data_IF_180242561820
#
_entry.id   IF_180242561820
#
_cell.length_a   1.000
_cell.length_b   1.000
_cell.length_c   1.000
_cell.angle_alpha   90.00
_cell.angle_beta   90.00
_cell.angle_gamma   90.00
#
_symmetry.space_group_name_H-M   'P 1'
#
loop_
_entity.id
_entity.type
_entity.pdbx_description
1 polymer ?
#
# COMPACT_ATOMS: atom_id res chain seq x y z
N UNK A 1 13.41 -4.53 -18.90
CA UNK A 1 12.51 -4.38 -17.76
C UNK A 1 13.11 -4.49 -16.55
N UNK A 2 13.11 -3.29 -15.54
CA UNK A 2 13.62 -2.93 -14.73
C UNK A 2 13.06 -3.46 -13.86
N UNK A 3 13.89 -4.72 -12.80
CA UNK A 3 13.02 -5.23 -11.51
C UNK A 3 13.06 -3.95 -10.68
N UNK A 4 12.22 -3.55 -10.47
CA UNK A 4 11.52 -2.59 -9.25
C UNK A 4 11.81 -3.30 -7.78
N UNK A 5 12.66 -3.31 -7.04
CA UNK A 5 13.09 -3.95 -6.18
C UNK A 5 13.00 -2.76 -4.73
N UNK A 6 12.22 -3.99 -3.87
CA UNK A 6 11.38 -3.36 -2.73
C UNK A 6 12.53 -2.12 -1.84
N UNK A 7 14.14 -1.97 -1.86
CA UNK A 7 14.84 -1.10 -1.05
C UNK A 7 14.56 0.15 -2.02
N UNK A 8 14.07 0.04 -3.32
CA UNK A 8 13.85 1.25 -5.16
C UNK A 8 12.62 1.65 -4.20
N UNK A 9 11.41 0.84 -4.44
CA UNK A 9 10.33 1.53 -4.04
C UNK A 9 10.06 2.10 -2.62
N UNK A 10 10.88 1.48 -1.04
CA UNK A 10 10.94 1.90 0.29
C UNK A 10 11.52 3.67 -0.37
N UNK A 11 13.04 3.48 -0.98
CA UNK A 11 13.66 4.97 -1.40
C UNK A 11 12.78 5.96 -1.93
N UNK A 12 11.78 5.37 -2.85
CA UNK A 12 10.71 6.22 -3.78
C UNK A 12 9.84 7.21 -2.56
N UNK A 13 8.81 5.99 -1.46
CA UNK A 13 8.04 6.51 -0.54
C UNK A 13 9.02 7.35 -0.17
N UNK A 14 9.96 7.33 0.56
CA UNK A 14 11.00 8.36 1.64
C UNK A 14 10.74 9.60 0.96
N UNK A 15 11.51 9.63 -0.51
CA UNK A 15 11.75 10.89 -1.11
C UNK A 15 10.58 12.04 -1.93
N UNK A 16 9.32 11.04 -2.53
CA UNK A 16 8.02 11.56 -1.90
C UNK A 16 7.28 12.06 -1.16
N UNK A 17 7.71 13.76 -0.85
CA UNK A 17 7.39 14.31 0.30
C UNK A 17 5.61 14.15 0.43
N UNK A 18 4.97 14.05 -0.37
CA UNK A 18 3.82 13.66 -0.31
C UNK A 18 3.58 12.18 -0.01
N UNK A 19 3.90 11.29 -0.53
CA UNK A 19 3.30 9.93 0.46
C UNK A 19 3.56 10.14 1.85
N UNK A 20 5.34 11.01 2.25
CA UNK A 20 5.86 10.45 3.39
C UNK A 20 5.03 11.27 4.06
N UNK A 21 4.17 12.92 3.76
CA UNK A 21 4.02 13.26 5.04
C UNK A 21 2.51 12.82 5.53
N UNK A 22 1.88 12.13 4.40
CA UNK A 22 0.45 11.56 4.52
C UNK A 22 0.40 10.22 5.04
N UNK A 23 1.80 10.12 5.76
CA UNK A 23 1.81 8.73 7.33
C UNK A 23 1.75 9.07 8.05
N UNK A 24 1.71 10.76 8.31
CA UNK A 24 2.02 11.06 9.40
C UNK A 24 0.66 12.18 9.96
N UNK A 25 -0.43 11.72 9.33
CA UNK A 25 -2.10 12.24 9.30
C UNK A 25 -2.77 10.86 9.97
N UNK A 26 -2.79 10.98 11.30
CA UNK A 26 -3.43 9.14 11.67
C UNK A 26 -5.03 9.00 10.86
N UNK A 27 -5.90 10.61 10.31
CA UNK A 27 -6.95 10.14 9.72
C UNK A 27 -7.75 10.63 8.49
N UNK A 28 -6.39 9.92 7.51
CA UNK A 28 -7.14 9.63 6.26
C UNK A 28 -8.14 9.03 6.01
N UNK A 29 -9.21 9.57 5.52
CA UNK A 29 -9.92 8.71 4.59
C UNK A 29 -9.61 7.86 3.26
N UNK A 30 -10.79 6.98 3.19
CA UNK A 30 -10.01 6.02 2.23
C UNK A 30 -10.11 7.02 0.91
N UNK A 31 -11.25 7.49 0.84
CA UNK A 31 -11.53 8.61 -0.11
C UNK A 31 -10.51 10.03 -0.56
N UNK A 32 -10.35 10.22 0.93
CA UNK A 32 -9.05 11.54 0.84
C UNK A 32 -7.72 11.01 0.38
N UNK A 33 -7.29 9.35 0.59
CA UNK A 33 -6.10 8.99 0.45
C UNK A 33 -5.99 8.47 -0.96
N UNK A 34 -7.68 8.26 -1.63
CA UNK A 34 -7.38 7.87 -3.26
C UNK A 34 -7.46 9.27 -4.32
N UNK A 35 -8.15 10.11 -3.48
CA UNK A 35 -8.11 11.48 -4.13
C UNK A 35 -6.40 12.43 -4.41
N UNK A 36 -5.83 11.64 -3.25
CA UNK A 36 -4.63 12.20 -3.04
C UNK A 36 -3.57 11.38 -3.87
N UNK A 37 -3.81 10.60 -4.32
CA UNK A 37 -3.14 9.23 -5.37
C UNK A 37 -3.76 9.39 -6.78
N UNK A 38 -4.61 10.38 -6.81
CA UNK A 38 -5.36 10.68 -8.15
C UNK A 38 -6.37 9.49 -8.89
N UNK A 39 -6.89 9.23 -7.97
CA UNK A 39 -7.63 7.85 -8.79
C UNK A 39 -9.09 7.96 -7.90
N UNK A 40 -10.13 7.40 -7.97
CA UNK A 40 -11.10 7.33 -7.29
C UNK A 40 -10.80 5.87 -6.17
N UNK A 41 -11.85 6.31 -5.29
CA UNK A 41 -12.03 5.04 -4.26
C UNK A 41 -12.42 3.74 -4.52
N UNK A 42 -13.18 3.74 -5.35
CA UNK A 42 -13.39 1.94 -5.81
C UNK A 42 -11.79 1.66 -6.38
N UNK A 43 -10.91 2.14 -6.71
CA UNK A 43 -9.52 1.58 -7.41
C UNK A 43 -8.64 0.93 -6.13
N UNK A 44 -8.85 1.82 -4.66
CA UNK A 44 -8.25 1.23 -3.45
C UNK A 44 -9.28 -0.21 -3.39
N UNK A 45 -10.40 -0.23 -3.37
CA UNK A 45 -11.24 -1.29 -2.78
C UNK A 45 -10.97 -2.32 -3.53
N UNK A 46 -10.89 -2.71 -5.03
CA UNK A 46 -10.34 -3.65 -6.06
C UNK A 46 -8.96 -4.01 -5.63
N UNK A 47 -8.29 -2.72 -5.32
CA UNK A 47 -6.44 -3.73 -4.78
C UNK A 47 -6.67 -4.52 -3.61
N UNK A 48 -7.73 -3.66 -2.56
CA UNK A 48 -8.13 -5.02 -0.86
C UNK A 48 -8.55 -6.16 -1.55
N UNK A 49 -9.20 -6.10 -2.22
CA UNK A 49 -10.09 -7.59 -2.51
C UNK A 49 -9.47 -8.16 -3.63
N UNK A 50 -8.62 -7.81 -4.51
CA UNK A 50 -8.33 -8.79 -5.56
C UNK A 50 -6.42 -9.05 -5.63
N UNK A 51 -6.35 -8.02 -4.45
CA UNK A 51 -4.34 -8.63 -4.09
C UNK A 51 -4.00 -8.50 -2.86
N UNK A 52 -4.54 -7.78 -1.34
CA UNK A 52 -4.63 -7.82 -0.39
C UNK A 52 -5.20 -8.92 0.12
N UNK A 53 -6.58 -9.34 -0.36
CA UNK A 53 -7.16 -10.21 0.49
C UNK A 53 -7.25 -12.15 -0.28
N UNK A 54 -6.70 -11.69 -1.19
CA UNK A 54 -6.10 -12.77 -2.23
C UNK A 54 -4.47 -13.44 -1.54
N UNK A 55 -4.20 -12.68 -0.61
CA UNK A 55 -2.61 -12.95 0.42
C UNK A 55 -2.80 -12.76 1.83
N UNK A 56 -3.32 -14.47 2.36
CA UNK A 56 -3.46 -14.77 3.55
C UNK A 56 -2.92 -13.72 4.46
N UNK A 57 -1.58 -14.18 4.72
CA UNK A 57 -0.67 -13.66 5.64
C UNK A 57 -0.33 -11.89 5.80
N UNK A 58 -0.70 -11.39 4.63
CA UNK A 58 -0.94 -10.09 4.33
C UNK A 58 -2.15 -9.26 4.82
N UNK A 59 -3.39 -9.98 4.36
CA UNK A 59 -4.68 -9.72 4.69
C UNK A 59 -4.83 -9.75 6.22
N UNK A 60 -4.19 -10.31 6.82
CA UNK A 60 -4.20 -10.70 8.31
C UNK A 60 -3.09 -9.53 8.97
N UNK A 61 -2.47 -9.07 8.54
CA UNK A 61 -1.58 -8.08 9.29
C UNK A 61 -2.34 -6.73 8.89
N UNK A 62 -2.87 -6.92 7.31
CA UNK A 62 -3.71 -5.40 6.87
C UNK A 62 -4.85 -5.13 7.90
N UNK A 63 -5.61 -6.03 8.59
CA UNK A 63 -6.86 -5.71 9.14
C UNK A 63 -6.61 -6.15 11.05
N UNK A 64 -5.36 -6.21 11.06
CA UNK A 64 -5.01 -6.66 12.60
C UNK A 64 -5.32 -6.26 13.75
N UNK A 65 -5.73 -4.58 13.32
CA UNK A 65 -5.96 -3.68 14.66
C UNK A 65 -7.91 -3.67 14.83
N UNK A 66 -8.37 -4.43 13.72
CA UNK A 66 -9.97 -4.64 13.70
C UNK A 66 -10.34 -3.32 14.17
N UNK A 67 -10.23 -2.59 13.24
CA UNK A 67 -11.69 -1.59 13.20
C UNK A 67 -12.52 -1.93 11.69
N UNK A 68 -13.01 -2.87 11.71
CA UNK A 68 -13.64 -4.00 10.57
C UNK A 68 -12.83 -3.76 9.21
N UNK A 69 -13.17 -4.68 8.22
CA UNK A 69 -13.03 -4.93 6.78
C UNK A 69 -13.71 -3.56 5.94
N UNK A 70 -13.91 -2.84 6.99
CA UNK A 70 -14.95 -1.49 6.69
C UNK A 70 -14.98 0.01 7.08
N UNK A 71 -13.62 0.01 8.02
CA UNK A 71 -13.70 1.56 8.28
C UNK A 71 -13.79 2.52 7.60
N UNK A 72 -13.77 3.54 7.55
CA UNK A 72 -14.18 4.92 6.41
C UNK A 72 -12.63 5.24 6.35
N UNK A 73 -11.79 5.18 7.10
CA UNK A 73 -10.19 5.49 7.50
C UNK A 73 -9.39 4.23 7.22
N UNK A 74 -8.10 4.83 6.84
CA UNK A 74 -7.18 3.77 6.83
C UNK A 74 -5.68 4.28 7.44
N UNK A 75 -5.76 3.23 8.23
CA UNK A 75 -4.42 3.32 9.28
C UNK A 75 -2.83 3.70 8.51
N UNK A 76 -2.03 4.25 9.16
CA UNK A 76 -0.56 4.17 8.34
C UNK A 76 -0.51 3.25 7.93
N UNK A 77 -0.19 2.15 8.17
CA UNK A 77 0.37 0.78 7.88
C UNK A 77 -0.92 0.50 6.52
N UNK A 78 -2.16 0.36 6.49
CA UNK A 78 -2.54 0.21 5.38
C UNK A 78 -2.52 1.58 4.19
N UNK A 79 -1.94 2.53 4.52
CA UNK A 79 -1.83 3.44 3.51
C UNK A 79 -0.75 3.34 2.80
N UNK A 80 0.29 2.50 3.48
CA UNK A 80 1.89 1.93 2.97
C UNK A 80 1.32 0.77 2.25
N UNK A 81 1.00 -0.08 2.27
CA UNK A 81 0.84 -0.97 1.30
C UNK A 81 0.01 -0.67 0.09
N UNK A 82 -1.16 0.61 0.41
CA UNK A 82 -1.74 0.92 -0.87
C UNK A 82 -0.62 1.72 -1.69
N UNK A 83 0.27 2.32 -1.28
CA UNK A 83 1.16 2.85 -1.41
C UNK A 83 2.15 2.14 -2.54
N UNK A 84 2.35 1.07 -1.86
CA UNK A 84 3.48 0.40 -2.45
C UNK A 84 2.95 -0.70 -3.66
N UNK A 85 1.35 -0.77 -3.53
CA UNK A 85 0.94 -1.33 -4.85
C UNK A 85 0.30 -0.34 -6.05
N UNK A 86 0.48 1.22 -5.62
CA UNK A 86 0.35 1.88 -6.20
C UNK A 86 1.73 1.85 -7.14
N UNK A 87 2.59 2.32 -6.19
CA UNK A 87 3.72 2.22 -7.50
C UNK A 87 4.29 1.19 -8.07
N UNK A 88 4.25 -0.67 -7.96
CA UNK A 88 3.95 -1.45 -7.93
C UNK A 88 3.50 -1.09 -9.65
N UNK A 89 2.02 -0.87 -9.62
CA UNK A 89 1.44 -0.65 -10.34
C UNK A 89 1.87 0.37 -11.80
N UNK A 90 2.42 1.83 -11.09
CA UNK A 90 3.29 2.87 -11.71
C UNK A 90 2.36 3.71 -12.07
N UNK A 91 2.91 4.45 -13.24
CA UNK A 91 2.26 5.56 -13.66
C UNK A 91 0.76 4.78 -14.69
N UNK A 92 1.29 3.26 -15.15
CA UNK A 92 0.72 2.20 -15.62
C UNK A 92 -1.35 2.69 -14.96
N UNK A 93 -1.42 3.31 -13.83
CA UNK A 93 -2.76 3.00 -13.45
C UNK A 93 -3.84 4.02 -14.21
N UNK A 94 -3.29 4.33 -15.13
CA UNK A 94 -4.30 4.80 -16.05
C UNK A 94 -4.30 3.83 -17.78
N UNK A 95 -3.34 3.14 -17.60
CA UNK A 95 -3.06 2.37 -18.63
C UNK A 95 -4.01 0.67 -18.02
N UNK A 96 -3.41 0.21 -17.21
CA UNK A 96 -4.14 -1.03 -16.67
C UNK A 96 -2.90 -2.00 -16.86
N UNK A 97 -1.87 -1.97 -16.93
CA UNK A 97 -0.47 -2.75 -17.43
C UNK A 97 0.08 -3.58 -16.63
N UNK A 98 0.10 -3.17 -15.12
CA UNK A 98 0.41 -4.24 -14.57
C UNK A 98 -0.39 -5.32 -13.79
N UNK A 99 -0.44 -6.39 -13.98
CA UNK A 99 -1.55 -7.71 -13.70
C UNK A 99 -1.33 -7.49 -12.13
N UNK A 100 -2.60 -8.01 -11.20
CA UNK A 100 -2.66 -8.41 -10.16
C UNK A 100 -1.67 -9.31 -9.91
N UNK A 101 -1.70 -10.33 -10.53
CA UNK A 101 -0.53 -11.14 -10.53
C UNK A 101 0.86 -11.09 -10.29
N UNK A 102 1.40 -10.09 -11.03
CA UNK A 102 2.53 -9.66 -10.60
C UNK A 102 3.10 -9.00 -9.17
N UNK A 103 1.72 -8.22 -9.02
CA UNK A 103 1.77 -7.04 -7.81
C UNK A 103 2.06 -8.13 -6.87
N UNK A 104 0.80 -9.54 -6.73
CA UNK A 104 0.79 -10.65 -5.74
C UNK A 104 1.87 -11.09 -5.58
N UNK A 105 2.90 -11.28 -6.38
CA UNK A 105 4.24 -12.04 -6.41
C UNK A 105 5.08 -11.41 -5.91
N UNK A 106 4.71 -9.88 -6.16
CA UNK A 106 5.92 -9.38 -5.63
C UNK A 106 5.44 -8.85 -4.32
N UNK A 107 4.64 -8.95 -3.13
CA UNK A 107 4.05 -8.73 -2.25
C UNK A 107 4.41 -10.13 -1.26
N UNK A 108 4.50 -11.45 -2.27
CA UNK A 108 4.53 -12.47 -1.44
C UNK A 108 5.84 -12.73 -1.54
N UNK A 109 6.71 -12.67 -2.21
CA UNK A 109 7.96 -12.71 -2.03
C UNK A 109 8.65 -11.58 -0.82
N UNK A 110 8.32 -10.80 -0.70
CA UNK A 110 9.04 -9.37 0.30
C UNK A 110 7.98 -9.30 1.18
N UNK A 111 6.92 -10.39 1.54
CA UNK A 111 6.29 -10.41 3.07
C UNK A 111 6.61 -10.11 3.69
N UNK A 112 8.11 -11.02 4.60
CA UNK A 112 8.74 -10.98 5.57
C UNK A 112 9.21 -9.58 6.20
N UNK A 113 9.43 -8.14 5.06
CA UNK A 113 9.76 -7.12 5.22
C UNK A 113 8.43 -5.93 4.77
N UNK A 114 7.46 -6.41 4.50
CA UNK A 114 6.45 -5.84 4.87
C UNK A 114 5.54 -5.85 5.76
N UNK A 115 5.65 -6.44 6.60
CA UNK A 115 4.52 -7.00 7.95
C UNK A 115 4.53 -4.91 8.48
N UNK A 116 3.28 -5.32 9.55
CA UNK A 116 3.08 -4.51 10.40
C UNK A 116 4.34 -3.98 11.29
N UNK A 117 4.59 -4.88 12.01
CA UNK A 117 5.42 -4.48 13.01
C UNK A 117 6.70 -4.37 12.50
N UNK A 118 7.20 -4.38 11.17
CA UNK A 118 8.13 -3.86 10.45
C UNK A 118 8.18 -2.44 9.98
N UNK A 119 7.09 -2.20 9.27
CA UNK A 119 6.77 -1.41 9.22
C UNK A 119 6.42 -0.32 10.39
N UNK A 120 6.01 -0.48 11.55
CA UNK A 120 6.11 0.69 12.54
C UNK A 120 7.52 0.50 12.98
N UNK A 121 8.48 -0.11 13.19
CA UNK A 121 10.04 -0.45 13.67
C UNK A 121 10.12 0.63 12.46
N UNK A 122 10.30 0.58 11.20
CA UNK A 122 10.76 1.54 10.32
C UNK A 122 10.48 2.94 10.39
N UNK A 123 8.64 3.07 10.57
CA UNK A 123 8.42 4.62 11.15
C UNK A 123 8.70 5.21 12.18
N UNK A 124 8.93 4.58 13.15
CA UNK A 124 9.95 4.90 14.19
C UNK A 124 11.72 5.25 14.59
N UNK A 125 12.27 4.53 13.24
CA UNK A 125 13.51 5.17 13.10
C UNK A 125 13.58 6.13 12.04
N UNK A 126 12.59 6.79 11.68
CA UNK A 126 12.82 8.33 10.59
C UNK A 126 12.84 9.11 11.09
#
# INVERSE_FOLDING_TARGET
MSRTDLPEILQYIKQDSKIRDAFLDNLLSREQWASFLGFHRTTLWRWEEKIINEIPPLRFSYYENCRGVRSNYLDAYQRFLLAIIYLLKGEEVEKGIKNNTQVKEFLKMNFMHLRRKDFEQWKENQ
#
